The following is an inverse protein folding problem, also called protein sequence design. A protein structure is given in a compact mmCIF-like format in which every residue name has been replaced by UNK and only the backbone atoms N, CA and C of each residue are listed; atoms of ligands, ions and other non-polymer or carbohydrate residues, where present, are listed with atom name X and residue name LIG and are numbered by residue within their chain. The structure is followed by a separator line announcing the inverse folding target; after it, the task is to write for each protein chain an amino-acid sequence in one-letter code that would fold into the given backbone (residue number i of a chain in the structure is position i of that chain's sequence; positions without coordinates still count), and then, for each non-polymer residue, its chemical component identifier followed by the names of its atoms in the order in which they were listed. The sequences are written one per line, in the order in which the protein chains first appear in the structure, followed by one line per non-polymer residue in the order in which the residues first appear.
data_IF_511933608609
#
_entry.id   IF_511933608609
#
_cell.length_a   1.000
_cell.length_b   1.000
_cell.length_c   1.000
_cell.angle_alpha   90.00
_cell.angle_beta   90.00
_cell.angle_gamma   90.00
#
_symmetry.space_group_name_H-M   'P 1'
#
loop_
_entity.id
_entity.type
_entity.pdbx_description
1 polymer ?
#
# COMPACT_ATOMS: atom_id res chain seq x y z
N UNK A 1 -4.77 28.71 -20.67
CA UNK A 1 -4.70 28.33 -19.61
C UNK A 1 -4.46 26.93 -20.06
N UNK A 2 -3.21 26.15 -19.50
CA UNK A 2 -2.79 24.88 -19.45
C UNK A 2 -4.02 23.95 -18.60
N UNK A 3 -5.30 23.28 -18.86
CA UNK A 3 -5.40 22.82 -17.93
C UNK A 3 -4.57 21.36 -17.64
N UNK A 4 -3.94 21.16 -16.48
CA UNK A 4 -3.06 20.13 -16.21
C UNK A 4 -4.05 18.72 -15.69
N UNK A 5 -5.00 18.28 -16.81
CA UNK A 5 -5.97 17.37 -16.47
C UNK A 5 -4.96 15.90 -15.68
N UNK A 6 -4.98 16.07 -14.28
CA UNK A 6 -4.42 14.93 -13.57
C UNK A 6 -5.84 13.70 -13.93
N UNK A 7 -5.04 13.55 -15.04
CA UNK A 7 -6.26 12.12 -15.69
C UNK A 7 -5.27 10.97 -13.82
N UNK A 8 -5.88 10.65 -13.31
CA UNK A 8 -5.80 9.80 -12.15
C UNK A 8 -6.19 8.74 -12.76
N UNK A 9 -5.28 7.80 -13.35
CA UNK A 9 -5.33 6.24 -13.74
C UNK A 9 -5.92 5.45 -12.56
N UNK A 10 -7.16 5.07 -12.07
CA UNK A 10 -7.29 3.84 -11.21
C UNK A 10 -6.38 2.50 -11.14
N UNK A 11 -6.13 2.52 -12.37
CA UNK A 11 -5.36 1.12 -12.54
C UNK A 11 -3.84 1.27 -11.91
N UNK A 12 -3.15 2.76 -11.84
CA UNK A 12 -2.19 3.04 -11.71
C UNK A 12 -2.29 3.27 -10.30
N UNK A 13 -2.87 3.72 -9.83
CA UNK A 13 -3.17 4.32 -8.37
C UNK A 13 -3.01 3.20 -7.53
N UNK A 14 -3.85 2.35 -8.01
CA UNK A 14 -4.00 0.77 -6.99
C UNK A 14 -2.92 0.09 -7.22
N UNK A 15 -2.33 0.16 -8.26
CA UNK A 15 -1.03 -0.44 -8.35
C UNK A 15 0.11 0.52 -7.82
N UNK A 16 0.18 1.79 -7.14
CA UNK A 16 0.93 2.56 -6.78
C UNK A 16 0.22 2.25 -4.88
N UNK A 17 -0.57 1.93 -4.63
CA UNK A 17 -1.43 1.98 -3.18
C UNK A 17 -0.57 0.45 -2.78
N UNK A 18 -0.80 -0.22 -3.73
CA UNK A 18 -0.08 -1.82 -3.11
C UNK A 18 1.22 -1.82 -3.06
N UNK A 19 2.05 -1.36 -4.33
CA UNK A 19 3.36 -1.25 -3.68
C UNK A 19 3.89 -0.21 -2.23
N UNK A 20 3.50 0.75 -2.08
CA UNK A 20 3.26 1.31 -1.06
C UNK A 20 2.93 0.45 0.50
N UNK A 21 1.94 -0.41 0.70
CA UNK A 21 1.48 -0.92 1.42
C UNK A 21 2.89 -2.28 1.46
N UNK A 22 3.40 -3.07 0.18
CA UNK A 22 4.21 -3.87 0.07
C UNK A 22 5.42 -3.60 0.93
N UNK A 23 5.84 -2.24 0.95
CA UNK A 23 7.12 -1.26 1.41
C UNK A 23 6.86 -1.24 2.90
N UNK A 24 5.68 -0.53 3.21
CA UNK A 24 5.64 -0.69 4.71
C UNK A 24 5.77 -1.79 5.57
N UNK A 25 4.78 -2.82 5.17
CA UNK A 25 5.35 -4.32 5.50
C UNK A 25 6.90 -4.50 5.63
N UNK A 26 7.27 -4.50 4.92
CA UNK A 26 8.91 -5.02 4.63
C UNK A 26 9.63 -4.10 5.47
N UNK A 27 10.02 -2.62 5.63
CA UNK A 27 10.05 -1.84 6.58
C UNK A 27 10.03 -2.03 8.15
N UNK A 28 8.92 -2.68 8.50
CA UNK A 28 8.13 -3.51 9.67
C UNK A 28 9.07 -4.33 10.09
N UNK A 29 8.91 -5.34 9.09
CA UNK A 29 9.94 -6.61 9.12
C UNK A 29 11.59 -6.98 9.31
N UNK A 30 11.77 -5.53 8.86
CA UNK A 30 13.48 -5.29 8.95
C UNK A 30 13.39 -4.31 10.24
N UNK A 31 12.96 -3.79 10.58
CA UNK A 31 13.01 -2.86 11.84
C UNK A 31 13.53 -1.60 11.76
N UNK A 32 13.10 -1.32 10.06
CA UNK A 32 13.41 -0.15 9.60
C UNK A 32 11.90 1.06 9.53
N UNK A 33 10.99 0.42 10.45
CA UNK A 33 9.70 1.12 11.11
C UNK A 33 9.26 0.65 12.39
N UNK A 34 9.43 1.41 13.23
CA UNK A 34 8.87 0.77 14.46
C UNK A 34 7.48 1.14 14.91
N UNK A 35 6.51 0.34 15.58
CA UNK A 35 5.27 1.08 15.51
C UNK A 35 5.07 -0.08 16.99
N UNK A 36 3.80 0.54 17.38
CA UNK A 36 3.25 0.16 18.62
C UNK A 36 3.02 -1.63 18.57
N UNK A 37 2.47 -2.28 17.98
CA UNK A 37 1.98 -3.52 17.60
C UNK A 37 2.48 -3.99 15.94
N UNK A 38 3.59 -4.46 16.06
CA UNK A 38 4.10 -5.18 14.59
C UNK A 38 3.65 -5.99 14.11
N UNK A 39 3.24 -7.20 14.97
CA UNK A 39 2.39 -8.02 14.11
C UNK A 39 0.67 -7.31 13.95
N UNK A 40 0.00 -6.87 14.68
CA UNK A 40 -1.16 -6.27 14.05
C UNK A 40 -0.92 -5.48 12.93
N UNK A 41 0.06 -4.86 12.85
CA UNK A 41 0.40 -3.90 11.82
C UNK A 41 0.49 -4.63 10.40
N UNK A 42 1.67 -6.00 10.60
CA UNK A 42 1.86 -6.61 9.17
C UNK A 42 0.22 -7.33 9.20
N UNK A 43 -0.71 -7.85 9.93
CA UNK A 43 -1.77 -8.62 9.44
C UNK A 43 -2.53 -7.45 8.65
N UNK A 44 -3.07 -6.80 9.00
CA UNK A 44 -4.05 -5.75 8.29
C UNK A 44 -3.18 -5.03 6.88
N UNK A 45 -1.49 -4.85 6.87
CA UNK A 45 -1.44 -4.67 5.65
C UNK A 45 -1.43 -6.32 4.38
N UNK A 46 -1.54 -7.21 5.34
CA UNK A 46 -1.89 -8.32 4.59
C UNK A 46 -3.19 -8.73 4.00
N UNK A 47 -3.96 -7.92 5.15
CA UNK A 47 -5.20 -8.52 4.80
C UNK A 47 -5.83 -7.20 3.70
N UNK A 48 -5.40 -6.02 3.62
CA UNK A 48 -5.52 -4.88 2.40
C UNK A 48 -4.68 -5.45 1.24
N UNK A 49 -3.39 -6.05 1.20
CA UNK A 49 -3.14 -6.81 -0.21
C UNK A 49 -3.88 -7.32 -0.65
N UNK A 50 -4.64 -8.53 0.13
CA UNK A 50 -5.31 -9.39 -0.17
C UNK A 50 -6.41 -9.04 -0.83
N UNK A 51 -7.35 -8.03 -0.37
CA UNK A 51 -8.47 -7.80 -0.95
C UNK A 51 -8.18 -6.93 -2.24
N UNK A 52 -6.88 -6.21 -2.29
CA UNK A 52 -6.73 -6.01 -3.74
C UNK A 52 -6.42 -7.06 -4.79
N UNK A 53 -5.97 -7.88 -4.24
CA UNK A 53 -5.54 -8.88 -4.61
C UNK A 53 -6.89 -9.78 -5.82
N UNK A 54 -8.14 -9.96 -5.02
CA UNK A 54 -8.97 -10.41 -4.91
C UNK A 54 -10.36 -9.36 -5.58
N UNK A 55 -10.48 -8.16 -5.48
CA UNK A 55 -10.87 -7.29 -6.44
C UNK A 55 -10.43 -7.43 -8.05
N UNK A 56 -9.94 -7.77 -8.55
CA UNK A 56 -8.95 -8.16 -10.15
C UNK A 56 -9.30 -8.86 -10.75
#
# INVERSE_FOLDING_TARGET
MLATSKSSDPVFDALAHKLSLMLYRWRIKNGRLIVAYPDAAIWWLDREIAEMEAGK
#
